data_IF_199715088201
#
_entry.id   IF_199715088201
#
_cell.length_a   1.000
_cell.length_b   1.000
_cell.length_c   1.000
_cell.angle_alpha   90.00
_cell.angle_beta   90.00
_cell.angle_gamma   90.00
#
_symmetry.space_group_name_H-M   'P 1'
#
loop_
_entity.id
_entity.type
_entity.pdbx_description
1 polymer ?
#
# COMPACT_ATOMS: atom_id res chain seq x y z
N UNK A 1 22.24 3.47 22.68
CA UNK A 1 21.14 4.44 22.79
C UNK A 1 20.30 3.87 22.59
N UNK A 2 18.66 4.46 22.96
CA UNK A 2 17.26 3.78 23.03
C UNK A 2 17.41 4.32 21.72
N UNK A 3 16.50 3.62 20.38
CA UNK A 3 16.16 3.72 19.03
C UNK A 3 15.76 4.95 18.90
N UNK A 4 14.42 5.48 20.34
CA UNK A 4 13.91 6.77 20.18
C UNK A 4 14.59 7.86 20.05
N UNK A 5 15.69 8.20 20.83
CA UNK A 5 16.17 8.88 21.41
C UNK A 5 17.32 8.98 20.08
N UNK A 6 17.84 8.28 19.08
CA UNK A 6 18.25 8.32 17.85
C UNK A 6 17.51 8.69 16.91
N UNK A 7 16.15 8.19 16.68
CA UNK A 7 15.44 9.17 15.51
C UNK A 7 15.03 10.14 15.65
N UNK A 8 15.22 10.93 17.33
CA UNK A 8 14.85 12.38 17.36
C UNK A 8 15.95 12.80 16.90
N UNK A 9 17.02 12.61 17.01
CA UNK A 9 18.72 13.21 17.08
C UNK A 9 18.29 13.40 15.60
N UNK A 10 18.43 12.28 14.66
CA UNK A 10 18.88 12.06 13.50
C UNK A 10 18.32 12.87 12.51
N UNK A 11 16.73 12.69 12.99
CA UNK A 11 15.48 13.65 11.89
C UNK A 11 15.80 15.62 12.88
N UNK A 12 16.80 15.65 13.72
CA UNK A 12 17.05 17.18 13.86
C UNK A 12 18.28 17.66 13.02
N UNK A 13 19.34 16.21 13.19
CA UNK A 13 20.82 16.71 12.56
C UNK A 13 20.82 16.80 10.82
N UNK A 14 19.59 16.20 10.06
CA UNK A 14 19.11 16.35 8.74
C UNK A 14 18.30 17.22 8.37
N UNK A 15 17.02 17.51 9.34
CA UNK A 15 16.45 19.26 9.61
C UNK A 15 15.17 18.33 8.20
N UNK A 16 14.97 17.29 8.20
CA UNK A 16 14.46 16.53 7.31
C UNK A 16 15.00 15.77 6.24
N UNK A 17 14.19 14.72 5.87
CA UNK A 17 14.74 13.47 4.90
C UNK A 17 14.83 14.04 3.43
N UNK A 18 14.41 14.96 3.13
CA UNK A 18 14.18 15.40 1.52
C UNK A 18 14.91 16.27 1.20
N UNK A 19 15.10 16.57 -0.19
CA UNK A 19 16.37 17.83 -1.02
C UNK A 19 15.72 18.47 -2.38
N UNK A 20 15.56 18.93 -2.63
CA UNK A 20 14.73 19.36 -3.93
C UNK A 20 16.69 19.59 -4.85
N UNK A 21 17.06 19.06 -5.21
CA UNK A 21 18.22 19.34 -6.37
C UNK A 21 17.88 20.01 -7.49
N UNK A 22 18.49 20.68 -8.05
CA UNK A 22 18.31 21.68 -9.32
C UNK A 22 18.84 19.89 -10.56
N UNK A 23 18.35 19.55 -11.65
CA UNK A 23 19.01 18.99 -12.66
C UNK A 23 19.64 19.16 -13.43
N UNK A 24 19.21 20.92 -13.87
CA UNK A 24 19.73 21.62 -14.95
C UNK A 24 20.81 22.38 -14.01
N UNK A 25 22.08 22.11 -14.68
CA UNK A 25 23.76 22.69 -14.23
C UNK A 25 22.98 24.48 -14.95
N UNK A 26 23.15 25.03 -13.99
CA UNK A 26 23.56 27.01 -14.04
C UNK A 26 24.63 27.55 -13.35
N UNK A 27 25.88 27.44 -14.08
CA UNK A 27 26.77 27.90 -13.80
C UNK A 27 27.21 28.85 -14.66
N UNK A 28 26.48 29.07 -15.83
CA UNK A 28 26.65 30.16 -17.04
C UNK A 28 25.59 30.82 -17.21
N UNK A 29 25.83 32.17 -17.61
CA UNK A 29 24.28 32.96 -18.29
C UNK A 29 23.71 32.22 -19.86
N UNK A 30 24.68 31.50 -20.56
CA UNK A 30 24.20 30.50 -21.31
C UNK A 30 23.45 29.20 -20.81
N UNK A 31 23.44 28.80 -19.82
CA UNK A 31 23.07 27.61 -18.81
C UNK A 31 21.59 28.06 -18.59
N UNK A 32 21.60 29.55 -17.62
CA UNK A 32 20.78 30.43 -17.29
C UNK A 32 19.57 30.37 -18.60
N UNK A 33 20.21 31.22 -19.06
CA UNK A 33 18.96 31.64 -20.19
C UNK A 33 17.84 30.00 -21.20
N UNK A 34 18.85 29.03 -21.17
CA UNK A 34 18.30 27.89 -21.51
C UNK A 34 17.49 27.28 -20.57
N UNK A 35 17.62 27.61 -19.29
CA UNK A 35 17.02 26.75 -17.87
C UNK A 35 16.00 27.43 -17.44
N UNK A 36 16.51 28.70 -17.66
CA UNK A 36 14.70 29.96 -17.50
C UNK A 36 14.45 30.81 -18.31
N UNK A 37 14.97 32.14 -18.67
CA UNK A 37 14.32 33.51 -19.21
C UNK A 37 15.36 33.40 -20.37
N UNK A 38 15.27 33.30 -21.42
CA UNK A 38 14.11 33.46 -22.20
C UNK A 38 13.83 31.91 -22.64
N UNK A 39 14.65 31.17 -22.79
CA UNK A 39 14.45 29.64 -22.94
C UNK A 39 13.29 28.77 -22.45
N UNK A 40 12.94 29.32 -21.35
CA UNK A 40 11.86 28.25 -20.35
C UNK A 40 10.37 28.39 -21.32
N UNK A 41 10.70 29.73 -22.21
CA UNK A 41 9.17 29.65 -22.41
C UNK A 41 8.76 28.65 -24.05
N UNK A 42 9.80 28.22 -23.99
CA UNK A 42 10.05 27.44 -26.08
C UNK A 42 8.44 25.84 -25.04
N UNK A 43 9.05 25.19 -23.89
CA UNK A 43 8.33 23.84 -23.23
C UNK A 43 7.16 24.63 -23.28
N UNK A 44 7.31 25.74 -22.73
CA UNK A 44 5.71 26.48 -21.96
C UNK A 44 4.71 26.24 -22.96
N UNK A 45 5.12 26.77 -24.01
CA UNK A 45 4.31 26.88 -25.69
C UNK A 45 3.83 25.66 -26.14
N UNK A 46 5.11 24.41 -25.94
CA UNK A 46 3.99 23.41 -26.63
C UNK A 46 3.72 22.42 -26.03
N UNK A 47 3.38 22.54 -24.02
CA UNK A 47 2.58 22.07 -22.94
C UNK A 47 1.53 22.95 -23.76
N UNK A 48 1.26 23.93 -23.72
CA UNK A 48 0.17 24.89 -23.87
C UNK A 48 -0.74 24.44 -25.14
N UNK A 49 0.58 23.82 -26.24
CA UNK A 49 -0.85 23.33 -27.42
C UNK A 49 -0.77 22.24 -27.41
N UNK A 50 -0.08 20.99 -26.78
CA UNK A 50 -0.27 19.69 -26.24
C UNK A 50 0.20 19.43 -25.11
N UNK A 51 -1.18 19.20 -23.34
CA UNK A 51 -0.50 18.67 -22.24
C UNK A 51 0.12 17.45 -21.74
N UNK A 52 0.11 16.72 -22.85
CA UNK A 52 0.35 15.32 -22.65
C UNK A 52 2.36 15.53 -22.37
N UNK A 53 2.86 16.81 -23.11
CA UNK A 53 3.81 16.91 -23.09
C UNK A 53 4.59 17.59 -22.38
N UNK A 54 4.28 17.73 -21.17
CA UNK A 54 4.20 17.84 -19.71
C UNK A 54 5.51 16.87 -19.36
N UNK A 55 4.50 15.10 -19.95
CA UNK A 55 5.78 14.16 -19.32
C UNK A 55 6.89 13.83 -20.09
N UNK A 56 6.86 14.95 -20.90
CA UNK A 56 8.47 14.63 -21.53
C UNK A 56 9.38 16.02 -20.98
N UNK A 57 9.13 17.52 -21.22
CA UNK A 57 9.68 18.59 -21.03
C UNK A 57 9.69 18.83 -19.18
N UNK A 58 8.81 17.90 -18.19
CA UNK A 58 8.95 17.95 -17.00
C UNK A 58 8.75 16.99 -16.45
N UNK A 59 9.77 16.77 -14.61
CA UNK A 59 9.34 15.75 -13.66
C UNK A 59 8.12 14.98 -13.45
N UNK A 60 7.11 15.73 -14.27
CA UNK A 60 5.43 15.15 -13.97
C UNK A 60 5.46 13.17 -14.25
N UNK A 61 6.39 13.01 -15.48
CA UNK A 61 6.72 11.67 -15.67
C UNK A 61 7.24 10.72 -14.86
N UNK A 62 8.01 11.43 -13.29
CA UNK A 62 8.48 10.92 -12.68
C UNK A 62 8.14 11.28 -11.53
N UNK A 63 7.25 11.81 -10.84
CA UNK A 63 7.09 12.83 -9.48
C UNK A 63 5.19 12.17 -9.58
N UNK A 64 5.60 11.52 -7.51
CA UNK A 64 4.60 11.38 -7.43
C UNK A 64 4.49 12.43 -6.05
N UNK A 65 2.84 12.88 -5.91
CA UNK A 65 2.60 13.49 -4.71
C UNK A 65 2.08 12.30 -3.58
N UNK A 66 2.61 12.25 -2.53
CA UNK A 66 2.33 11.36 -1.26
C UNK A 66 1.56 12.60 -0.48
N UNK A 67 -0.25 12.27 -0.03
CA UNK A 67 -0.50 13.18 0.50
C UNK A 67 -1.40 12.79 1.38
N UNK A 68 -1.43 13.56 2.63
CA UNK A 68 -2.52 13.05 3.62
C UNK A 68 -3.33 14.16 4.51
N UNK A 69 -3.84 14.42 5.27
CA UNK A 69 -4.10 14.89 5.84
C UNK A 69 -4.10 14.94 7.73
N UNK A 70 -3.33 13.53 7.84
CA UNK A 70 -2.46 13.28 9.36
C UNK A 70 -3.29 12.84 10.02
N UNK A 71 -4.76 12.08 9.76
CA UNK A 71 -5.90 11.77 10.70
C UNK A 71 -5.32 10.53 11.36
N UNK A 72 -4.31 9.71 10.38
CA UNK A 72 -4.47 8.45 11.08
C UNK A 72 -2.78 7.91 10.91
N UNK A 73 -2.01 8.33 11.09
CA UNK A 73 -0.98 8.32 10.86
C UNK A 73 0.03 6.80 12.09
N UNK A 74 0.13 6.34 11.41
CA UNK A 74 0.69 5.21 11.90
C UNK A 74 -0.20 4.75 12.48
N UNK A 75 0.01 3.70 13.78
CA UNK A 75 -1.07 3.93 14.79
C UNK A 75 -1.00 4.77 15.78
N UNK A 76 -0.38 6.40 15.74
CA UNK A 76 -1.01 8.23 16.33
C UNK A 76 -2.00 7.58 16.74
N UNK A 77 -2.79 7.73 15.32
CA UNK A 77 -4.27 8.34 14.81
C UNK A 77 -3.70 9.90 14.62
N UNK A 78 -5.49 10.52 14.88
CA UNK A 78 -5.35 11.87 14.49
C UNK A 78 -4.36 12.51 15.00
N UNK A 79 -2.74 13.08 14.87
CA UNK A 79 -2.05 13.90 15.08
C UNK A 79 -1.60 15.51 14.17
N UNK A 80 -2.79 15.23 13.25
CA UNK A 80 -2.43 16.67 12.12
C UNK A 80 -1.67 16.74 11.48
N UNK A 81 -1.87 17.71 10.22
CA UNK A 81 -0.88 17.43 9.08
C UNK A 81 0.69 17.36 9.62
N UNK A 82 0.84 18.36 10.30
CA UNK A 82 2.12 18.89 10.37
C UNK A 82 3.11 17.75 11.04
N UNK A 83 2.48 17.42 12.21
CA UNK A 83 2.86 16.08 13.06
C UNK A 83 2.77 14.83 12.30
N UNK A 84 2.11 14.68 10.78
CA UNK A 84 2.44 13.43 9.40
C UNK A 84 3.36 13.51 8.65
N UNK A 85 4.07 15.02 8.35
CA UNK A 85 5.18 15.32 7.83
C UNK A 85 6.25 14.66 7.91
N UNK A 86 7.01 13.99 9.14
CA UNK A 86 7.67 13.18 9.03
C UNK A 86 7.45 11.65 8.58
N UNK A 87 6.51 10.95 8.43
CA UNK A 87 5.94 9.84 7.58
C UNK A 87 6.21 10.02 6.20
N UNK A 88 5.60 11.05 5.62
CA UNK A 88 5.69 11.34 4.40
C UNK A 88 6.71 12.16 3.93
N UNK A 89 7.79 12.72 4.83
CA UNK A 89 9.13 13.06 3.82
C UNK A 89 9.79 11.27 4.23
N UNK A 90 9.19 10.55 5.03
CA UNK A 90 9.95 9.13 4.87
C UNK A 90 9.54 8.11 4.06
N UNK A 91 8.22 8.45 3.23
CA UNK A 91 7.33 7.83 2.18
C UNK A 91 8.14 8.40 1.11
N UNK A 92 8.37 9.71 0.80
CA UNK A 92 9.22 9.82 -0.61
C UNK A 92 10.68 9.30 -0.50
N UNK A 93 11.19 9.65 0.60
CA UNK A 93 12.78 8.77 0.69
C UNK A 93 12.85 8.01 0.41
N UNK A 94 11.58 6.64 0.38
CA UNK A 94 11.76 5.39 0.24
C UNK A 94 11.58 4.93 -0.98
N UNK A 95 10.41 5.92 -1.34
CA UNK A 95 9.98 5.90 -3.42
C UNK A 95 11.51 6.19 -4.17
N UNK A 96 12.06 7.54 -3.63
CA UNK A 96 13.46 7.79 -4.55
C UNK A 96 14.61 6.44 -4.14
N UNK A 97 14.82 6.09 -2.99
CA UNK A 97 15.52 4.45 -2.53
C UNK A 97 15.34 3.25 -3.61
N UNK A 98 14.27 3.10 -3.41
CA UNK A 98 14.09 1.64 -3.73
C UNK A 98 13.72 1.68 -5.14
N UNK A 99 13.02 2.80 -6.09
CA UNK A 99 12.73 2.53 -7.35
C UNK A 99 12.73 3.84 -8.38
N UNK A 100 13.85 5.09 -7.68
CA UNK A 100 14.06 5.94 -8.63
C UNK A 100 12.98 7.23 -9.04
N UNK A 101 12.00 6.90 -8.15
CA UNK A 101 10.64 7.83 -7.99
C UNK A 101 10.65 9.02 -7.43
N UNK A 102 10.62 10.02 -8.22
CA UNK A 102 10.81 11.69 -6.95
C UNK A 102 9.19 11.53 -6.50
N UNK A 103 9.27 11.59 -5.31
CA UNK A 103 7.69 11.85 -4.40
C UNK A 103 8.28 13.27 -3.47
N UNK A 104 7.36 14.05 -3.52
CA UNK A 104 6.84 15.43 -2.93
C UNK A 104 5.97 15.10 -1.56
N UNK A 105 6.30 15.20 -0.51
CA UNK A 105 5.24 15.43 0.56
C UNK A 105 4.17 16.59 0.91
N UNK A 106 2.97 16.43 1.15
CA UNK A 106 2.02 17.23 1.04
C UNK A 106 0.71 17.45 2.25
N UNK A 107 0.76 17.46 3.36
CA UNK A 107 0.06 17.19 3.98
C UNK A 107 -1.16 18.48 4.19
N UNK A 108 -2.22 18.28 3.96
CA UNK A 108 -3.14 19.81 3.77
C UNK A 108 -4.10 19.30 5.20
N UNK A 109 -4.40 20.28 5.39
CA UNK A 109 -5.06 20.91 7.09
C UNK A 109 -6.28 20.76 6.77
N UNK A 110 -6.98 20.03 6.35
CA UNK A 110 -8.98 20.18 6.37
C UNK A 110 -9.25 18.17 6.72
N UNK A 111 -10.12 18.29 7.10
CA UNK A 111 -10.99 17.01 7.67
C UNK A 111 -12.38 16.78 6.64
N UNK A 112 -12.38 17.84 5.77
CA UNK A 112 -13.97 18.12 5.20
C UNK A 112 -13.60 17.53 3.51
N UNK A 113 -13.93 16.41 3.03
CA UNK A 113 -13.79 15.30 2.03
C UNK A 113 -13.65 16.43 0.88
N UNK A 114 -14.92 16.96 0.96
CA UNK A 114 -14.93 17.93 -0.52
C UNK A 114 -14.00 18.40 -0.65
N UNK A 115 -13.17 19.17 0.20
CA UNK A 115 -11.98 20.44 0.31
C UNK A 115 -10.77 19.71 0.19
N UNK A 116 -10.95 18.51 0.66
CA UNK A 116 -9.34 17.41 0.22
C UNK A 116 -9.67 17.27 -1.03
N UNK A 117 -10.50 16.93 -1.74
CA UNK A 117 -10.70 16.24 -2.93
C UNK A 117 -9.90 17.28 -3.90
N UNK A 118 -10.76 18.73 -3.50
CA UNK A 118 -10.65 19.16 -4.86
C UNK A 118 -9.41 19.89 -4.85
N UNK A 119 -8.54 20.35 -3.29
CA UNK A 119 -7.41 20.40 -3.08
C UNK A 119 -6.23 19.97 -3.70
N UNK A 120 -6.69 18.34 -3.69
CA UNK A 120 -5.62 17.69 -4.37
C UNK A 120 -6.01 17.68 -5.82
N UNK A 121 -7.18 17.86 -6.68
CA UNK A 121 -7.74 18.07 -7.64
C UNK A 121 -7.16 19.01 -8.67
N UNK A 122 -6.98 20.26 -7.79
CA UNK A 122 -6.43 21.46 -8.42
C UNK A 122 -4.98 20.87 -8.79
N UNK A 123 -4.34 20.96 -7.82
CA UNK A 123 -2.82 20.56 -8.32
C UNK A 123 -2.16 19.04 -8.78
N UNK A 124 -3.39 18.64 -9.35
CA UNK A 124 -2.76 17.23 -9.84
C UNK A 124 -2.48 17.33 -11.18
N UNK A 125 -2.18 17.96 -11.90
CA UNK A 125 -0.97 18.47 -13.33
C UNK A 125 -0.06 18.21 -12.92
N UNK A 126 0.46 18.95 -11.71
CA UNK A 126 1.96 18.87 -11.24
C UNK A 126 2.59 17.50 -11.72
N UNK A 127 1.63 16.16 -10.90
CA UNK A 127 2.22 15.05 -10.51
C UNK A 127 1.86 14.41 -11.67
N UNK A 128 2.55 12.84 -11.69
CA UNK A 128 2.57 11.81 -12.61
C UNK A 128 1.28 10.65 -11.64
N UNK A 129 1.25 10.65 -10.43
CA UNK A 129 0.27 10.10 -9.31
C UNK A 129 0.18 10.82 -8.39
N UNK A 130 -0.56 10.13 -7.58
CA UNK A 130 -0.92 10.59 -6.32
C UNK A 130 -1.20 9.26 -5.44
N UNK A 131 -0.06 9.25 -4.22
CA UNK A 131 -0.16 8.43 -3.28
C UNK A 131 -1.03 8.91 -1.90
N UNK A 132 -1.99 8.54 -1.78
CA UNK A 132 -2.60 8.96 -0.22
C UNK A 132 -2.19 7.94 0.56
N UNK A 133 -2.17 8.13 1.98
CA UNK A 133 -1.01 7.92 3.21
C UNK A 133 -2.01 8.39 4.51
N UNK A 134 -2.14 7.34 5.26
CA UNK A 134 -2.65 7.95 6.69
C UNK A 134 -3.78 8.85 6.98
N UNK A 135 -4.79 8.78 6.03
CA UNK A 135 -5.75 9.83 5.73
C UNK A 135 -7.32 8.09 6.89
N UNK A 136 -7.77 8.97 7.70
CA UNK A 136 -8.42 7.93 8.46
C UNK A 136 -9.94 7.42 7.95
N UNK A 137 -9.88 5.82 7.85
CA UNK A 137 -11.85 5.31 7.57
C UNK A 137 -12.80 6.26 8.23
N UNK A 138 -13.59 6.20 7.93
CA UNK A 138 -14.36 6.03 6.26
C UNK A 138 -13.78 6.80 5.18
N UNK A 139 -13.58 8.22 5.22
CA UNK A 139 -13.60 9.14 4.67
C UNK A 139 -12.25 8.86 3.68
N UNK A 140 -11.09 7.67 4.19
CA UNK A 140 -10.28 7.71 3.27
C UNK A 140 -11.13 6.56 1.54
N UNK A 141 -11.74 6.55 1.96
CA UNK A 141 -12.45 5.43 0.84
C UNK A 141 -13.29 6.66 -0.37
N UNK A 142 -13.89 7.37 0.19
CA UNK A 142 -14.80 8.82 -0.35
C UNK A 142 -13.76 9.34 -1.25
N UNK A 143 -12.69 9.85 -0.25
CA UNK A 143 -11.66 10.59 -1.41
C UNK A 143 -10.97 10.01 -2.00
N UNK A 144 -10.75 8.65 -2.02
CA UNK A 144 -9.64 7.75 -3.38
C UNK A 144 -10.89 7.60 -3.89
N UNK A 145 -12.50 7.43 -4.05
CA UNK A 145 -12.82 7.03 -4.90
C UNK A 145 -13.29 8.82 -5.60
N UNK A 146 -13.58 9.67 -5.09
CA UNK A 146 -13.83 10.96 -5.77
C UNK A 146 -12.47 11.46 -6.51
N UNK A 147 -11.26 11.10 -6.20
CA UNK A 147 -10.18 11.83 -6.90
C UNK A 147 -9.91 10.36 -8.01
N UNK A 148 -10.17 9.72 -7.96
CA UNK A 148 -10.24 8.54 -9.32
C UNK A 148 -11.09 9.03 -10.04
N UNK A 149 -12.39 9.52 -9.97
CA UNK A 149 -13.44 9.48 -10.80
C UNK A 149 -12.41 11.67 -11.56
N UNK A 150 -11.93 12.11 -10.86
CA UNK A 150 -11.67 13.84 -11.24
C UNK A 150 -10.13 14.10 -11.91
N UNK A 151 -8.76 13.08 -11.06
CA UNK A 151 -7.84 13.54 -11.72
C UNK A 151 -7.71 12.43 -12.95
N UNK A 152 -7.09 12.56 -14.19
CA UNK A 152 -6.79 12.09 -15.18
C UNK A 152 -5.39 11.42 -14.82
N UNK A 153 -4.75 11.45 -13.62
CA UNK A 153 -3.50 10.80 -13.16
C UNK A 153 -4.06 9.38 -11.98
N UNK A 154 -3.09 8.36 -12.25
CA UNK A 154 -3.33 7.30 -10.96
C UNK A 154 -3.32 7.63 -9.69
N UNK A 155 -4.84 7.47 -8.67
CA UNK A 155 -4.66 7.75 -7.14
C UNK A 155 -4.65 6.03 -6.74
N UNK A 156 -3.49 5.91 -5.64
CA UNK A 156 -3.61 4.89 -4.62
C UNK A 156 -3.60 5.07 -3.48
N UNK A 157 -4.21 4.08 -2.60
CA UNK A 157 -4.06 4.96 -1.26
C UNK A 157 -3.08 3.41 -0.64
N UNK A 158 -1.92 3.44 -0.16
CA UNK A 158 -0.92 2.46 0.30
C UNK A 158 -1.74 1.88 1.36
N UNK A 159 -2.34 2.45 2.35
CA UNK A 159 -2.31 2.02 3.57
C UNK A 159 -3.85 0.71 3.29
N UNK A 160 -4.69 1.40 2.18
CA UNK A 160 -5.36 -0.05 1.87
C UNK A 160 -5.32 -0.63 1.12
N UNK A 161 -4.37 -0.30 -0.46
CA UNK A 161 -4.06 -1.67 -1.09
C UNK A 161 -2.88 -1.72 -1.51
N UNK A 162 -2.09 -0.96 -0.64
CA UNK A 162 -0.63 -1.51 -0.67
C UNK A 162 -0.15 -2.56 0.10
N UNK A 163 -1.46 -2.24 1.51
CA UNK A 163 -1.02 -3.41 2.67
C UNK A 163 -1.64 -5.16 1.86
N UNK A 164 -3.16 -4.41 1.13
CA UNK A 164 -3.48 -5.70 0.52
C UNK A 164 -2.70 -6.74 -0.19
N UNK A 165 -2.06 -5.80 -1.40
CA UNK A 165 -1.00 -6.52 -2.24
C UNK A 165 0.41 -6.82 -1.34
N UNK A 166 0.51 -6.73 -0.63
CA UNK A 166 1.68 -7.29 0.42
C UNK A 166 1.17 -8.72 1.29
N UNK A 167 0.19 -8.26 1.54
CA UNK A 167 -0.91 -9.36 2.67
C UNK A 167 -0.47 -10.63 1.56
N UNK A 168 -1.56 -10.48 0.49
CA UNK A 168 -1.86 -11.44 -0.92
C UNK A 168 -0.24 -11.53 -1.17
N UNK A 169 0.30 -10.95 -1.70
CA UNK A 169 1.95 -11.64 -1.81
C UNK A 169 2.59 -12.79 -0.67
N UNK A 170 2.69 -12.83 0.58
CA UNK A 170 2.81 -13.34 1.33
C UNK A 170 2.39 -14.57 1.20
N UNK A 171 0.99 -14.29 1.27
CA UNK A 171 -0.16 -15.41 1.43
C UNK A 171 0.09 -16.41 0.30
N UNK A 172 0.32 -16.16 -0.65
CA UNK A 172 0.25 -16.76 -1.48
C UNK A 172 1.35 -17.54 -1.56
N UNK A 173 2.76 -17.56 -1.04
CA UNK A 173 3.91 -18.69 -0.55
C UNK A 173 3.41 -19.54 0.36
N UNK A 174 2.65 -18.47 1.47
CA UNK A 174 2.17 -19.28 3.12
C UNK A 174 1.70 -20.59 2.50
N UNK A 175 0.54 -20.21 1.32
CA UNK A 175 -0.26 -21.14 0.75
C UNK A 175 0.32 -22.66 0.42
N UNK A 176 1.79 -22.43 -0.68
CA UNK A 176 2.36 -23.12 -0.69
C UNK A 176 3.24 -24.17 -0.01
N UNK A 177 3.87 -22.93 1.26
CA UNK A 177 4.90 -23.43 2.49
C UNK A 177 3.56 -24.37 3.17
N UNK A 178 2.84 -24.40 3.93
CA UNK A 178 1.53 -25.16 4.31
C UNK A 178 1.11 -26.25 3.46
N UNK A 179 1.06 -26.50 1.92
CA UNK A 179 0.36 -27.34 1.38
C UNK A 179 -1.00 -26.91 1.35
N UNK A 180 -1.21 -25.87 1.56
CA UNK A 180 -2.91 -25.51 1.40
C UNK A 180 -3.62 -25.60 0.40
N UNK A 181 -4.81 -25.66 -0.15
CA UNK A 181 -5.38 -25.22 -1.64
C UNK A 181 -5.60 -24.17 -1.49
N UNK A 182 -5.40 -23.27 -2.76
CA UNK A 182 -6.18 -22.00 -3.43
C UNK A 182 -7.92 -22.43 -3.65
N UNK A 183 -8.56 -21.34 -3.16
CA UNK A 183 -10.25 -21.91 -3.47
C UNK A 183 -10.93 -22.33 -2.23
N UNK A 184 -9.99 -23.07 -1.53
CA UNK A 184 -10.68 -23.94 -0.14
C UNK A 184 -10.65 -23.07 1.12
N UNK A 185 -9.68 -22.20 0.94
CA UNK A 185 -8.88 -21.59 2.59
C UNK A 185 -10.86 -20.89 3.33
N UNK A 186 -10.12 -21.24 4.43
CA UNK A 186 -11.00 -20.01 5.50
C UNK A 186 -10.72 -19.39 6.52
N UNK A 187 -10.34 -17.91 5.91
CA UNK A 187 -9.58 -16.81 5.70
C UNK A 187 -10.33 -15.78 6.88
N UNK A 188 -9.72 -15.43 7.84
CA UNK A 188 -9.99 -15.02 8.85
C UNK A 188 -9.28 -13.56 8.80
N UNK A 189 -9.97 -12.22 9.02
CA UNK A 189 -9.24 -11.05 8.87
C UNK A 189 -9.84 -10.40 10.37
N UNK A 190 -9.34 -9.85 10.97
CA UNK A 190 -9.63 -9.04 12.29
C UNK A 190 -9.51 -7.36 11.69
N UNK A 191 -10.32 -6.70 12.11
CA UNK A 191 -9.96 -5.36 12.00
C UNK A 191 -10.86 -4.82 10.26
N UNK A 192 -11.95 -4.16 10.42
CA UNK A 192 -12.70 -3.86 9.38
C UNK A 192 -12.86 -2.60 9.40
N UNK A 193 -11.46 -2.21 8.60
CA UNK A 193 -11.22 -0.90 8.06
C UNK A 193 -10.49 -0.87 7.04
N UNK A 194 -9.93 0.68 7.01
CA UNK A 194 -9.13 0.80 5.42
C UNK A 194 -8.65 -0.59 4.80
N UNK A 195 -7.86 -1.16 5.55
CA UNK A 195 -6.84 -2.27 5.37
C UNK A 195 -7.62 -3.45 5.10
N UNK A 196 -8.40 -3.69 6.36
CA UNK A 196 -8.95 -4.92 6.08
C UNK A 196 -9.90 -5.06 5.27
N UNK A 197 -11.05 -4.14 4.81
CA UNK A 197 -11.50 -4.10 3.66
C UNK A 197 -11.12 -4.46 2.42
N UNK A 198 -9.46 -3.74 2.20
CA UNK A 198 -8.62 -4.07 0.85
C UNK A 198 -8.59 -5.39 1.34
N UNK A 199 -7.83 -5.87 1.83
CA UNK A 199 -6.82 -7.05 2.21
C UNK A 199 -8.39 -8.11 1.73
N UNK A 200 -9.62 -7.91 2.07
CA UNK A 200 -10.62 -8.78 2.30
C UNK A 200 -11.06 -9.14 0.65
N UNK A 201 -11.50 -7.53 0.07
CA UNK A 201 -11.74 -7.80 -1.34
C UNK A 201 -10.35 -8.41 -2.64
N UNK A 202 -9.51 -7.61 -2.04
CA UNK A 202 -8.52 -8.52 -2.88
C UNK A 202 -8.16 -10.27 -2.70
N UNK A 203 -8.26 -10.63 -1.67
CA UNK A 203 -8.25 -11.97 -1.41
C UNK A 203 -9.38 -12.69 -2.20
N UNK A 204 -10.29 -12.23 -1.89
CA UNK A 204 -11.75 -12.64 -3.09
C UNK A 204 -11.26 -12.00 -4.46
N UNK A 205 -11.22 -11.42 -4.92
CA UNK A 205 -10.67 -11.64 -6.28
C UNK A 205 -9.49 -12.87 -6.49
N UNK A 206 -8.17 -12.87 -5.63
CA UNK A 206 -7.26 -14.00 -6.32
C UNK A 206 -7.81 -15.25 -6.22
N UNK A 207 -9.06 -15.46 -5.30
CA UNK A 207 -9.39 -16.85 -5.27
C UNK A 207 -9.41 -17.32 -3.95
N UNK A 208 -9.07 -16.85 -3.36
CA UNK A 208 -8.15 -17.63 -1.72
C UNK A 208 -9.23 -18.67 -1.22
N UNK A 209 -10.62 -18.35 -0.39
CA UNK A 209 -11.72 -18.92 -0.50
C UNK A 209 -12.60 -18.15 0.06
N UNK A 210 -13.08 -18.50 1.05
CA UNK A 210 -14.13 -17.87 2.26
C UNK A 210 -13.64 -17.02 3.13
N UNK A 211 -13.87 -15.81 3.16
CA UNK A 211 -13.09 -14.60 3.70
C UNK A 211 -14.12 -14.26 4.86
N UNK A 212 -13.84 -14.05 5.80
CA UNK A 212 -14.29 -14.04 7.25
C UNK A 212 -14.28 -12.88 7.57
N UNK A 213 -14.70 -11.88 8.19
CA UNK A 213 -14.28 -10.51 8.44
C UNK A 213 -15.04 -10.07 9.86
N UNK A 214 -13.99 -9.43 10.58
CA UNK A 214 -14.38 -9.73 12.33
C UNK A 214 -14.14 -8.02 12.52
N UNK A 215 -14.88 -6.95 13.23
CA UNK A 215 -14.72 -5.87 14.11
C UNK A 215 -15.02 -5.82 15.48
N UNK A 216 -15.17 -4.84 16.11
CA UNK A 216 -15.45 -4.80 17.46
C UNK A 216 -16.47 -5.30 18.01
N UNK A 217 -17.54 -6.01 17.07
CA UNK A 217 -19.06 -6.14 17.45
C UNK A 217 -18.80 -7.72 17.08
N UNK A 218 -18.07 -8.32 16.26
CA UNK A 218 -17.87 -9.87 16.31
C UNK A 218 -17.39 -10.34 14.31
N UNK A 219 -17.99 -11.15 14.02
CA UNK A 219 -18.10 -11.15 13.04
C UNK A 219 -19.32 -10.03 12.18
N UNK A 220 -18.44 -9.96 11.04
CA UNK A 220 -19.66 -9.12 10.25
C UNK A 220 -20.40 -9.96 9.03
N UNK A 221 -21.97 -9.62 9.06
CA UNK A 221 -22.52 -10.83 8.02
C UNK A 221 -23.38 -9.69 7.63
N UNK A 222 -24.04 -9.76 6.27
CA UNK A 222 -24.59 -9.12 5.45
C UNK A 222 -26.34 -8.91 6.30
N UNK A 223 -26.88 -7.73 6.25
CA UNK A 223 -28.00 -7.30 7.07
C UNK A 223 -27.93 -6.80 8.61
N UNK A 224 -26.61 -6.91 8.98
CA UNK A 224 -26.27 -6.21 10.48
C UNK A 224 -26.77 -4.57 10.88
N UNK A 225 -26.87 -4.05 11.68
CA UNK A 225 -27.75 -3.12 11.93
C UNK A 225 -26.63 -1.85 11.64
N UNK A 226 -24.97 -1.74 11.51
CA UNK A 226 -24.24 -1.00 12.37
C UNK A 226 -23.35 -0.86 11.36
N UNK A 227 -23.20 -1.33 10.16
CA UNK A 227 -22.07 -1.42 9.32
C UNK A 227 -21.60 -0.14 8.45
N UNK A 228 -20.44 0.15 8.13
CA UNK A 228 -20.78 1.41 7.39
C UNK A 228 -20.24 1.06 5.89
N UNK A 229 -20.10 2.12 4.85
CA UNK A 229 -20.61 1.56 3.66
C UNK A 229 -19.08 0.51 3.18
N UNK A 230 -18.07 0.58 3.66
CA UNK A 230 -17.24 -0.27 3.09
C UNK A 230 -17.14 -1.90 3.82
N UNK A 231 -17.88 -1.97 5.00
CA UNK A 231 -18.05 -2.53 5.83
C UNK A 231 -19.43 -3.47 4.85
N UNK A 232 -20.69 -2.82 4.59
CA UNK A 232 -21.47 -3.21 3.67
C UNK A 232 -21.03 -3.67 2.40
N UNK A 233 -20.46 -3.32 1.69
CA UNK A 233 -20.09 -3.70 0.54
C UNK A 233 -19.37 -5.53 0.51
N UNK A 234 -18.39 -5.17 1.67
CA UNK A 234 -17.97 -6.78 1.53
C UNK A 234 -18.87 -7.50 2.33
N UNK A 235 -19.53 -7.08 3.36
CA UNK A 235 -20.67 -8.10 3.69
C UNK A 235 -21.27 -9.09 2.57
N UNK A 236 -21.76 -8.41 1.18
CA UNK A 236 -22.07 -9.25 0.39
C UNK A 236 -21.46 -10.11 -0.34
N UNK A 237 -19.75 -10.06 -0.79
CA UNK A 237 -19.18 -10.74 -1.18
C UNK A 237 -18.32 -11.86 -0.14
N UNK A 238 -18.37 -11.44 1.34
CA UNK A 238 -17.39 -12.75 2.14
C UNK A 238 -18.29 -12.99 2.92
N UNK A 239 -17.94 -14.02 3.97
CA UNK A 239 -18.51 -14.80 4.63
C UNK A 239 -19.77 -15.49 4.04
N UNK A 240 -19.61 -16.55 3.24
CA UNK A 240 -20.55 -17.03 1.88
C UNK A 240 -21.32 -17.95 3.00
N UNK A 241 -21.30 -18.47 4.44
CA UNK A 241 -21.98 -19.04 5.13
C UNK A 241 -22.73 -18.30 5.97
N UNK A 242 -22.47 -16.76 5.97
CA UNK A 242 -22.99 -16.61 6.87
C UNK A 242 -23.52 -16.17 8.69
N UNK A 243 -22.02 -16.93 8.87
CA UNK A 243 -21.37 -17.04 10.36
C UNK A 243 -21.52 -15.40 10.72
N UNK A 244 -21.98 -16.11 12.26
CA UNK A 244 -22.03 -15.31 13.20
C UNK A 244 -21.38 -15.48 14.71
N UNK A 245 -20.90 -14.41 15.62
CA UNK A 245 -20.63 -14.85 16.64
C UNK A 245 -19.10 -13.97 16.64
N UNK A 246 -18.36 -14.62 17.96
CA UNK A 246 -16.99 -13.57 18.56
C UNK A 246 -15.77 -13.82 17.05
N UNK A 247 -14.79 -12.81 17.61
CA UNK A 247 -13.64 -13.48 16.41
C UNK A 247 -12.98 -14.36 17.47
N UNK A 248 -13.34 -15.24 18.41
CA UNK A 248 -12.73 -16.65 18.85
C UNK A 248 -13.84 -17.80 17.96
N UNK A 249 -14.72 -17.60 17.39
CA UNK A 249 -15.68 -18.44 17.12
C UNK A 249 -15.25 -18.27 15.55
N UNK A 250 -14.95 -17.14 14.77
CA UNK A 250 -13.96 -17.25 13.58
C UNK A 250 -13.07 -17.86 13.62
N UNK A 251 -12.25 -17.96 14.75
CA UNK A 251 -10.57 -18.73 14.19
C UNK A 251 -11.10 -20.11 14.24
N UNK A 252 -11.98 -20.91 14.70
CA UNK A 252 -12.33 -22.05 15.31
C UNK A 252 -11.92 -22.73 12.90
N UNK A 253 -11.31 -23.51 13.10
CA UNK A 253 -10.65 -24.04 12.08
C UNK A 253 -10.89 -23.43 10.93
N UNK A 254 -10.06 -21.92 10.81
CA UNK A 254 -9.83 -20.68 10.20
C UNK A 254 -8.21 -21.57 9.60
N UNK A 255 -7.96 -21.63 8.15
CA UNK A 255 -6.90 -21.61 7.59
C UNK A 255 -5.82 -20.21 7.58
N UNK A 256 -6.18 -19.60 7.78
CA UNK A 256 -5.57 -18.69 7.77
C UNK A 256 -6.36 -16.89 8.58
N UNK A 257 -5.23 -16.13 9.44
CA UNK A 257 -5.57 -15.03 10.23
C UNK A 257 -4.67 -13.52 9.49
N UNK A 258 -5.29 -13.05 9.38
CA UNK A 258 -4.64 -11.76 9.24
C UNK A 258 -5.63 -10.42 10.18
N UNK A 259 -4.59 -9.96 10.98
CA UNK A 259 -4.91 -9.11 11.89
C UNK A 259 -4.15 -7.62 11.50
N UNK A 260 -4.91 -6.90 11.20
CA UNK A 260 -4.93 -5.75 10.93
C UNK A 260 -5.72 -4.71 12.44
N UNK A 261 -5.38 -4.65 13.26
CA UNK A 261 -6.31 -4.01 14.44
C UNK A 261 -5.62 -3.87 15.39
N UNK A 262 -6.12 -3.85 16.90
CA UNK A 262 -5.43 -3.87 17.80
C UNK A 262 -4.71 -4.70 18.79
N UNK A 263 -3.80 -4.63 19.52
CA UNK A 263 -2.60 -5.29 20.07
C UNK A 263 -3.42 -6.47 20.85
N UNK A 264 -2.95 -7.48 21.30
CA UNK A 264 -3.73 -8.44 22.19
C UNK A 264 -4.67 -9.18 22.04
N UNK A 265 -5.33 -9.59 20.78
CA UNK A 265 -6.56 -9.94 20.55
C UNK A 265 -6.95 -11.30 20.80
N UNK A 266 -5.80 -11.57 20.10
CA UNK A 266 -5.44 -13.29 19.93
C UNK A 266 -5.11 -14.09 20.81
N UNK A 267 -5.01 -15.15 21.54
CA UNK A 267 -4.34 -15.82 22.38
C UNK A 267 -4.53 -17.14 21.93
N UNK A 268 -3.41 -17.66 22.82
CA UNK A 268 -2.36 -19.03 22.64
C UNK A 268 -3.32 -20.09 22.31
N UNK A 269 -4.51 -19.80 22.87
CA UNK A 269 -5.79 -21.14 22.69
C UNK A 269 -6.57 -20.86 21.65
N UNK A 270 -6.75 -19.83 21.18
CA UNK A 270 -7.50 -19.21 20.12
C UNK A 270 -6.55 -19.79 18.93
N UNK A 271 -5.41 -19.88 18.78
CA UNK A 271 -4.67 -20.42 17.67
C UNK A 271 -4.37 -21.89 17.79
N UNK A 272 -4.39 -22.45 18.42
CA UNK A 272 -4.93 -23.84 19.06
C UNK A 272 -6.09 -24.17 18.11
N UNK A 273 -7.15 -23.81 17.60
CA UNK A 273 -8.81 -24.29 17.25
C UNK A 273 -8.05 -23.97 15.75
N UNK A 274 -7.44 -23.53 15.03
CA UNK A 274 -7.23 -23.30 13.68
C UNK A 274 -6.25 -24.65 13.38
N UNK A 275 -6.21 -24.54 11.65
CA UNK A 275 -5.82 -25.97 10.92
C UNK A 275 -4.53 -25.69 10.66
N UNK A 276 -3.97 -24.87 11.25
CA UNK A 276 -2.05 -24.61 11.42
C UNK A 276 -1.88 -23.73 9.99
N UNK A 277 -2.30 -23.07 9.68
CA UNK A 277 -1.89 -22.24 8.45
C UNK A 277 -1.18 -20.87 8.80
N UNK A 278 -1.06 -19.84 8.00
CA UNK A 278 -0.60 -18.67 8.02
C UNK A 278 -1.19 -17.60 9.00
N UNK A 279 -0.16 -16.69 9.60
CA UNK A 279 -1.09 -15.81 10.55
C UNK A 279 0.07 -14.25 10.12
N UNK A 280 -0.80 -13.17 9.86
CA UNK A 280 -0.40 -12.04 9.51
C UNK A 280 -0.89 -11.16 10.38
N UNK A 281 0.13 -10.10 11.42
CA UNK A 281 0.00 -9.03 11.98
C UNK A 281 0.04 -7.70 12.00
N UNK A 282 -0.66 -6.73 12.50
CA UNK A 282 -0.46 -5.67 12.84
C UNK A 282 0.72 -5.09 13.28
N UNK A 283 1.38 -4.23 12.71
CA UNK A 283 2.19 -3.34 13.88
C UNK A 283 1.42 -2.23 14.87
N UNK A 284 2.53 -1.32 15.76
CA UNK A 284 3.83 -1.72 16.34
C UNK A 284 3.47 -3.12 17.45
N UNK A 285 2.71 -3.62 17.53
CA UNK A 285 2.28 -4.84 18.41
C UNK A 285 1.02 -5.54 18.02
N UNK A 286 1.93 -6.57 17.35
CA UNK A 286 0.93 -7.13 16.72
C UNK A 286 -0.57 -8.09 17.83
N UNK A 287 -1.60 -8.34 17.43
CA UNK A 287 -2.93 -8.81 17.63
C UNK A 287 -2.46 -10.26 19.04
N UNK A 288 -0.94 -10.99 18.28
CA UNK A 288 -0.42 -11.80 19.14
C UNK A 288 0.94 -12.26 18.90
N UNK A 289 2.11 -12.42 20.12
CA UNK A 289 3.59 -12.66 19.61
C UNK A 289 3.58 -13.41 18.83
N UNK A 290 4.56 -13.33 17.68
CA UNK A 290 4.57 -14.43 16.98
C UNK A 290 5.39 -16.13 17.65
N UNK A 291 5.94 -15.70 18.86
CA UNK A 291 6.55 -16.98 19.41
C UNK A 291 5.19 -17.50 20.42
N UNK A 292 4.50 -16.70 20.67
CA UNK A 292 2.96 -17.17 21.05
C UNK A 292 1.87 -18.29 20.35
N UNK A 293 1.87 -17.62 18.96
CA UNK A 293 1.25 -18.00 17.81
C UNK A 293 2.15 -19.41 17.11
N UNK A 294 3.30 -19.03 17.16
CA UNK A 294 4.48 -20.71 17.11
C UNK A 294 3.70 -21.86 18.01
N UNK A 295 3.61 -21.02 19.54
CA UNK A 295 3.68 -21.94 20.72
C UNK A 295 1.99 -22.74 20.68
N UNK A 296 1.14 -21.77 19.75
CA UNK A 296 -0.64 -22.43 19.54
C UNK A 296 -0.54 -22.77 18.51
N UNK A 297 0.55 -23.68 17.52
CA UNK A 297 0.71 -24.04 16.29
C UNK A 297 0.84 -23.65 15.18
N UNK A 298 0.83 -22.27 15.12
CA UNK A 298 0.81 -21.77 13.71
C UNK A 298 1.84 -22.26 12.72
N UNK A 299 1.94 -22.32 11.80
CA UNK A 299 3.08 -22.84 10.81
C UNK A 299 3.57 -21.73 10.14
N UNK A 300 2.81 -20.62 9.46
CA UNK A 300 3.92 -19.37 9.12
C UNK A 300 3.44 -18.37 10.16
N UNK A 301 4.37 -17.30 10.22
CA UNK A 301 3.80 -16.34 11.29
C UNK A 301 4.81 -15.24 10.27
N UNK A 302 3.85 -13.89 10.31
CA UNK A 302 4.15 -12.59 9.39
C UNK A 302 3.88 -11.70 10.05
N UNK A 303 4.63 -10.63 10.21
CA UNK A 303 4.25 -9.56 11.14
C UNK A 303 4.96 -8.31 10.26
N UNK A 304 4.43 -7.37 10.55
CA UNK A 304 5.23 -5.87 10.33
C UNK A 304 6.00 -5.81 10.56
N UNK A 305 6.45 -5.78 11.62
CA UNK A 305 8.04 -5.70 12.70
C UNK A 305 9.48 -6.29 12.10
N UNK A 306 10.04 -5.58 11.98
CA UNK A 306 11.39 -5.97 11.07
C UNK A 306 12.40 -6.55 11.83
N UNK A 307 12.30 -6.65 13.42
CA UNK A 307 12.88 -7.81 13.56
C UNK A 307 12.61 -9.22 14.16
N UNK A 308 10.92 -9.78 13.30
CA UNK A 308 10.80 -10.52 13.06
C UNK A 308 11.01 -11.30 11.87
N UNK A 309 10.90 -12.75 11.42
CA UNK A 309 10.94 -13.13 10.32
C UNK A 309 9.82 -12.85 9.47
N UNK A 310 9.33 -12.91 8.07
CA UNK A 310 8.17 -12.18 6.94
C UNK A 310 7.77 -11.03 7.48
N UNK A 311 8.40 -10.17 7.37
CA UNK A 311 8.43 -8.68 7.87
C UNK A 311 7.09 -8.17 6.44
N UNK A 312 6.44 -7.99 7.22
CA UNK A 312 4.85 -8.04 5.70
C UNK A 312 5.06 -6.04 5.92
N UNK A 313 5.71 -5.43 4.99
CA UNK A 313 5.73 -4.05 4.49
C UNK A 313 5.38 -3.65 3.26
N UNK A 314 4.75 -2.19 2.94
CA UNK A 314 4.20 -1.80 1.77
C UNK A 314 5.14 -1.34 1.53
N UNK A 315 6.36 -1.43 1.50
CA UNK A 315 7.83 -0.83 1.05
C UNK A 315 8.19 -1.86 -0.22
N UNK A 316 7.69 -2.77 -0.54
CA UNK A 316 7.66 -4.22 -1.27
C UNK A 316 6.73 -3.50 -2.33
N UNK A 317 5.78 -2.81 -2.20
CA UNK A 317 4.73 -2.37 -3.04
C UNK A 317 4.80 -0.90 -3.68
N UNK A 318 4.80 -0.05 -2.77
CA UNK A 318 4.49 1.11 -3.65
C UNK A 318 5.26 2.19 -4.74
N UNK A 319 6.95 1.52 -4.07
CA UNK A 319 7.64 1.64 -5.06
C UNK A 319 8.19 1.06 -6.20
N UNK A 320 8.05 0.05 -6.63
CA UNK A 320 7.72 -0.77 -7.63
C UNK A 320 6.54 -0.80 -8.64
N UNK A 321 5.64 -0.31 -7.98
CA UNK A 321 3.67 -0.30 -8.68
C UNK A 321 3.71 1.39 -9.26
N UNK A 322 4.11 2.12 -8.16
CA UNK A 322 4.11 3.47 -9.07
C UNK A 322 5.51 3.73 -9.95
N UNK A 323 6.62 3.33 -9.86
CA UNK A 323 7.85 2.87 -11.08
C UNK A 323 6.79 2.45 -12.59
N UNK A 324 6.13 1.77 -12.41
CA UNK A 324 5.33 0.66 -13.18
C UNK A 324 4.18 1.62 -14.26
N UNK A 325 3.87 1.99 -13.01
CA UNK A 325 2.17 3.30 -13.81
C UNK A 325 3.01 4.13 -14.44
N UNK A 326 3.94 4.49 -13.81
CA UNK A 326 4.74 5.91 -14.26
C UNK A 326 5.43 5.46 -15.27
N UNK A 327 5.86 4.25 -15.69
CA UNK A 327 6.82 3.59 -17.35
C UNK A 327 6.01 3.86 -18.34
N UNK A 328 4.70 3.91 -18.48
CA UNK A 328 3.59 3.49 -19.24
C UNK A 328 2.51 4.48 -19.11
N UNK A 329 2.45 5.34 -18.07
CA UNK A 329 2.17 6.43 -17.93
C UNK A 329 0.25 6.26 -18.06
N UNK A 330 0.17 4.80 -17.14
CA UNK A 330 -1.43 4.63 -16.69
C UNK A 330 -2.21 5.45 -16.28
N UNK A 331 -3.49 5.49 -16.78
CA UNK A 331 -4.87 6.72 -16.40
C UNK A 331 -5.17 5.77 -15.28
N UNK A 332 -4.87 4.57 -14.37
CA UNK A 332 -5.33 4.47 -13.13
C UNK A 332 -4.40 3.27 -12.57
N UNK A 333 -4.77 2.43 -11.35
CA UNK A 333 -3.99 1.37 -10.89
C UNK A 333 -5.62 0.82 -10.52
N UNK A 334 -5.56 -0.72 -11.31
CA UNK A 334 -6.88 -1.55 -11.37
C UNK A 334 -6.59 -2.59 -10.62
N UNK A 335 -7.77 -2.96 -10.27
CA UNK A 335 -7.54 -4.59 -9.36
C UNK A 335 -6.37 -5.90 -10.24
N UNK A 336 -6.21 -5.63 -11.47
CA UNK A 336 -5.64 -6.77 -12.30
C UNK A 336 -4.17 -6.20 -11.59
N UNK A 337 -3.61 -5.33 -12.09
CA UNK A 337 -3.00 -4.31 -11.70
C UNK A 337 -2.02 -4.54 -10.09
N UNK A 338 -2.78 -4.59 -8.88
CA UNK A 338 -2.61 -4.82 -7.52
C UNK A 338 -2.42 -6.59 -7.80
N UNK A 339 -3.25 -7.47 -8.34
CA UNK A 339 -3.15 -8.97 -8.23
C UNK A 339 -1.45 -9.44 -9.22
N UNK A 340 -1.43 -8.62 -10.09
CA UNK A 340 0.37 -8.85 -10.51
C UNK A 340 0.97 -8.48 -10.00
N UNK A 341 0.58 -6.97 -9.27
CA UNK A 341 1.87 -6.88 -8.13
C UNK A 341 2.01 -7.82 -6.92
N UNK A 342 1.09 -8.33 -6.61
CA UNK A 342 1.14 -9.08 -5.27
C UNK A 342 1.50 -10.18 -5.58
N UNK A 343 1.72 -10.98 -7.46
CA UNK A 343 2.25 -12.31 -7.68
C UNK A 343 3.95 -12.14 -8.46
N UNK A 344 4.01 -11.09 -8.56
CA UNK A 344 5.46 -10.23 -8.67
C UNK A 344 6.41 -10.34 -7.63
N UNK A 345 5.99 -9.63 -6.66
CA UNK A 345 6.37 -9.86 -4.83
C UNK A 345 6.90 -11.10 -4.72
N UNK A 346 5.37 -12.24 -4.64
CA UNK A 346 5.70 -13.57 -4.40
C UNK A 346 6.59 -14.20 -5.02
N UNK A 347 6.71 -13.89 -6.42
CA UNK A 347 7.97 -15.16 -7.41
C UNK A 347 8.89 -14.25 -7.35
N UNK A 348 9.77 -13.21 -6.45
CA UNK A 348 11.19 -12.78 -6.18
C UNK A 348 11.59 -13.95 -5.69
N UNK A 349 10.88 -14.86 -4.71
CA UNK A 349 11.83 -16.10 -4.10
C UNK A 349 11.43 -17.33 -4.70
N UNK A 350 12.59 -18.21 -5.02
CA UNK A 350 12.73 -19.47 -6.00
C UNK A 350 11.59 -20.50 -5.05
N UNK A 351 11.25 -21.07 -5.23
CA UNK A 351 9.88 -22.20 -4.82
C UNK A 351 10.83 -22.93 -4.03
N UNK A 352 12.27 -23.76 -4.26
CA UNK A 352 13.27 -24.02 -3.84
C UNK A 352 14.08 -23.61 -1.85
N UNK A 353 13.54 -22.24 -2.22
CA UNK A 353 13.83 -21.30 -0.95
C UNK A 353 13.07 -21.11 0.15
N UNK A 354 11.55 -21.29 -0.52
CA UNK A 354 10.07 -21.02 0.55
C UNK A 354 10.57 -22.01 1.72
N UNK A 355 10.31 -21.27 2.69
CA UNK A 355 9.98 -22.03 4.11
C UNK A 355 9.35 -21.02 4.98
N UNK A 356 8.83 -21.52 6.08
CA UNK A 356 7.82 -21.11 7.32
C UNK A 356 8.41 -19.89 7.40
N UNK A 357 9.73 -19.20 7.70
CA UNK A 357 10.36 -17.98 7.82
C UNK A 357 10.87 -17.21 6.42
N UNK A 358 10.17 -17.67 5.53
CA UNK A 358 10.81 -17.04 3.89
C UNK A 358 10.07 -17.12 3.37
N UNK A 359 8.34 -16.49 3.49
CA UNK A 359 7.36 -16.39 2.80
C UNK A 359 7.05 -15.08 1.46
N UNK A 360 7.63 -13.93 2.41
CA UNK A 360 7.99 -12.33 1.63
C UNK A 360 9.14 -12.20 1.79
N UNK A 361 10.16 -11.61 0.77
CA UNK A 361 11.47 -11.23 0.58
C UNK A 361 11.69 -9.83 1.42
N UNK A 362 12.95 -9.72 1.64
CA UNK A 362 13.15 -9.03 2.14
C UNK A 362 13.01 -6.65 1.35
N UNK A 363 12.78 -6.45 2.22
CA UNK A 363 12.28 -4.95 2.32
C UNK A 363 13.48 -4.38 1.32
N UNK A 364 14.71 -4.84 1.41
CA UNK A 364 15.74 -3.87 0.69
C UNK A 364 16.65 -5.02 -0.46
N UNK A 365 15.47 -6.32 -0.86
CA UNK A 365 15.40 -6.91 -2.29
C UNK A 365 15.77 -6.41 -2.94
N UNK A 366 16.65 -5.58 -3.97
CA UNK A 366 16.24 -4.90 -4.91
C UNK A 366 15.86 -5.26 -6.30
N UNK A 367 15.62 -6.69 -6.14
CA UNK A 367 14.19 -7.28 -7.41
C UNK A 367 13.21 -7.06 -7.50
N UNK A 368 12.71 -6.49 -6.32
CA UNK A 368 11.38 -6.52 -6.08
C UNK A 368 10.56 -5.54 -6.52
N UNK A 369 11.43 -4.16 -6.48
CA UNK A 369 10.36 -3.14 -7.69
C UNK A 369 10.59 -3.23 -8.52
N UNK A 370 11.85 -3.77 -9.52
CA UNK A 370 11.71 -4.06 -10.89
C UNK A 370 10.80 -5.20 -11.30
N UNK A 371 10.59 -6.03 -10.48
CA UNK A 371 9.76 -6.98 -10.87
C UNK A 371 8.27 -6.38 -10.70
N UNK A 372 7.77 -6.12 -9.45
CA UNK A 372 6.61 -5.47 -9.52
C UNK A 372 6.42 -4.26 -10.55
N UNK A 373 7.47 -3.42 -11.06
CA UNK A 373 7.29 -2.78 -11.92
C UNK A 373 6.73 -2.73 -13.05
N UNK A 374 7.80 -4.12 -13.92
CA UNK A 374 7.51 -4.52 -15.16
C UNK A 374 6.03 -5.17 -14.89
N UNK A 375 5.90 -6.13 -13.60
CA UNK A 375 4.33 -6.72 -13.81
C UNK A 375 2.94 -5.81 -14.02
N UNK A 376 3.30 -4.36 -13.13
CA UNK A 376 2.05 -3.74 -13.06
C UNK A 376 1.55 -2.97 -14.66
N UNK A 377 3.13 -2.70 -15.08
CA UNK A 377 3.17 -2.03 -16.42
C UNK A 377 2.76 -2.66 -17.55
N UNK A 378 3.17 -4.40 -17.34
CA UNK A 378 2.13 -5.80 -18.32
C UNK A 378 0.90 -5.40 -18.10
N UNK A 379 0.05 -5.45 -17.02
CA UNK A 379 -1.20 -5.65 -16.60
C UNK A 379 -1.83 -4.16 -17.05
N UNK A 380 -1.56 -3.37 -17.06
CA UNK A 380 -1.56 -1.81 -17.74
C UNK A 380 -2.01 -1.97 -18.85
N UNK A 381 -0.51 -2.48 -19.88
CA UNK A 381 -1.08 -2.36 -21.25
C UNK A 381 -2.18 -3.67 -21.78
N UNK A 382 -2.25 -4.31 -21.17
CA UNK A 382 -2.84 -5.55 -21.22
C UNK A 382 -4.33 -5.09 -21.24
N UNK A 383 -4.48 -4.08 -19.87
CA UNK A 383 -5.91 -3.66 -20.38
C UNK A 383 -6.12 -2.37 -21.11
N UNK A 384 -5.07 -1.80 -21.84
CA UNK A 384 -5.52 -0.69 -22.39
C UNK A 384 -5.39 0.75 -21.91
N UNK A 385 -5.05 0.84 -20.65
CA UNK A 385 -5.19 2.20 -19.84
C UNK A 385 -4.39 2.84 -19.77
N UNK A 386 -2.92 2.46 -20.36
CA UNK A 386 -1.98 3.04 -20.71
C UNK A 386 -1.94 3.98 -21.57
N UNK A 387 -1.16 5.31 -21.77
CA UNK A 387 -0.42 5.83 -22.59
C UNK A 387 0.62 5.60 -23.66
N UNK A 388 1.90 5.40 -23.36
CA UNK A 388 2.45 4.66 -23.58
C UNK A 388 2.92 3.53 -23.62
N UNK A 389 3.42 2.61 -24.81
CA UNK A 389 3.30 1.46 -25.00
C UNK A 389 4.77 0.91 -24.11
N UNK A 390 4.43 -0.63 -23.34
CA UNK A 390 5.69 -1.04 -22.20
C UNK A 390 6.97 -1.56 -22.74
N UNK A 391 7.72 -0.95 -22.25
CA UNK A 391 9.25 -1.44 -22.64
C UNK A 391 9.94 -1.67 -21.39
N UNK A 392 10.46 -3.26 -21.11
CA UNK A 392 11.42 -3.58 -20.04
C UNK A 392 12.22 -2.77 -19.19
N UNK A 393 11.36 -2.36 -18.12
CA UNK A 393 12.23 -1.22 -16.88
C UNK A 393 13.61 -2.28 -16.50
N UNK A 394 14.62 -1.62 -16.54
CA UNK A 394 15.60 -1.87 -16.18
C UNK A 394 16.21 -1.06 -14.83
#
# INVERSE_FOLDING_TARGET
MDKKQLAIEKHKEWKGKIEVISRAKVTTPEELSIAYTPGVAEPCLLIAEDEDKAYDYTRKGNLVAVITDGTAVLGLGDIGPSAGMPVMEGKCALFKTFADVDAFPLCVDSKDVDTIVNTIALISKSFGGINLEDIAAPRCFEIEKKLKERCDIPVFHDDQHGTAIVVGAALLNAVKVTGKKMGELRVVINGAGAAGVAIGKQLIAMGFGNIIMCDIHGIICEGDANLNSGQEEISHISNKNKEHGTLADALKGADIFVGVSRPNLVTREMVATMNHGMYCHANPVPEIMPDEAKAGGAAVVGTGRSDYPNQINNVLVFPGLFKGVLAVRAKDITEKMKIAAAHAIASVIPEEELNAEYVIPSSFDKRVALAVANAVAKAAVEEGINRVPYEEIK
#
